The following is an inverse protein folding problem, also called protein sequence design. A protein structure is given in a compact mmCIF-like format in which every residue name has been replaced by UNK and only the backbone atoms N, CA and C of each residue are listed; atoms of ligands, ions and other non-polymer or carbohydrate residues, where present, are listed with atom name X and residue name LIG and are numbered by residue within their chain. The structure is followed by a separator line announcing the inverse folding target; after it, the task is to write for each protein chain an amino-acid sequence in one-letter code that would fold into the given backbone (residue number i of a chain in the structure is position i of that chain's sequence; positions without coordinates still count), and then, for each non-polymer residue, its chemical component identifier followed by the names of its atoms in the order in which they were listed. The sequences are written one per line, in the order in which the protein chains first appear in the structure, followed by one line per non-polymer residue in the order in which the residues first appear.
data_IF_570201775825
#
_entry.id   IF_570201775825
#
_cell.length_a   1.000
_cell.length_b   1.000
_cell.length_c   1.000
_cell.angle_alpha   90.00
_cell.angle_beta   90.00
_cell.angle_gamma   90.00
#
_symmetry.space_group_name_H-M   'P 1'
#
loop_
_entity.id
_entity.type
_entity.pdbx_description
1 polymer ?
#
# COMPACT_ATOMS: atom_id res chain seq x y z
N UNK A 1 -17.13 -8.84 -4.75
CA UNK A 1 -18.51 -9.61 -4.84
C UNK A 1 -18.58 -11.13 -5.12
N UNK A 2 -17.47 -11.50 -5.65
CA UNK A 2 -17.63 -13.15 -5.76
C UNK A 2 -17.20 -14.12 -4.48
N UNK A 3 -17.84 -13.43 -3.45
CA UNK A 3 -16.80 -14.22 -2.26
C UNK A 3 -17.87 -15.37 -1.13
N UNK A 4 -19.11 -15.60 -1.64
CA UNK A 4 -20.09 -16.23 -0.81
C UNK A 4 -20.62 -17.35 -1.34
N UNK A 5 -19.93 -18.09 -2.35
CA UNK A 5 -20.65 -19.15 -3.15
C UNK A 5 -19.63 -20.85 -2.38
N UNK A 6 -19.98 -21.49 -1.69
CA UNK A 6 -19.44 -22.18 -0.95
C UNK A 6 -19.08 -23.47 -2.11
N UNK A 7 -18.23 -24.13 -2.83
CA UNK A 7 -17.73 -24.48 -3.50
C UNK A 7 -18.72 -25.89 -3.59
N UNK A 8 -19.19 -25.97 -4.51
CA UNK A 8 -20.30 -27.52 -4.70
C UNK A 8 -21.91 -26.99 -4.08
N UNK A 9 -22.49 -25.86 -3.67
CA UNK A 9 -23.41 -25.76 -3.28
C UNK A 9 -24.52 -25.71 -4.18
N UNK A 10 -25.51 -26.48 -4.53
CA UNK A 10 -26.66 -26.33 -5.76
C UNK A 10 -27.76 -25.30 -5.25
N UNK A 11 -27.94 -24.17 -6.32
CA UNK A 11 -28.85 -23.05 -5.68
C UNK A 11 -28.30 -22.07 -5.48
N UNK A 12 -28.92 -20.55 -5.59
CA UNK A 12 -28.85 -19.47 -5.43
C UNK A 12 -27.57 -19.04 -4.46
N UNK A 13 -26.88 -17.91 -4.73
CA UNK A 13 -25.95 -17.64 -3.67
C UNK A 13 -26.89 -16.97 -2.91
N UNK A 14 -25.74 -16.33 -1.66
CA UNK A 14 -26.63 -15.92 -0.43
C UNK A 14 -27.19 -14.38 -1.04
N UNK A 15 -26.05 -13.81 -1.88
CA UNK A 15 -26.82 -12.40 -2.55
C UNK A 15 -27.87 -12.74 -2.88
N UNK A 16 -28.28 -13.37 -3.59
CA UNK A 16 -29.71 -13.60 -4.59
C UNK A 16 -30.12 -13.93 -4.12
N UNK A 17 -30.72 -14.91 -3.11
CA UNK A 17 -31.48 -15.19 -2.00
C UNK A 17 -31.58 -14.09 -1.54
N UNK A 18 -31.40 -13.64 -1.01
CA UNK A 18 -31.14 -11.74 -0.11
C UNK A 18 -31.99 -11.07 -0.86
N UNK A 19 -32.09 -11.46 -2.47
CA UNK A 19 -32.51 -9.83 -3.41
C UNK A 19 -33.86 -10.70 -3.81
N UNK A 20 -33.79 -12.10 -4.04
CA UNK A 20 -35.40 -12.36 -3.74
C UNK A 20 -36.04 -12.23 -3.07
N UNK A 21 -35.72 -12.20 -1.80
CA UNK A 21 -36.37 -12.13 -0.53
C UNK A 21 -37.10 -10.59 -0.07
N UNK A 22 -36.10 -9.60 -0.44
CA UNK A 22 -36.20 -8.08 -0.98
C UNK A 22 -37.45 -7.73 -1.52
N UNK A 23 -37.32 -8.69 -3.23
CA UNK A 23 -38.20 -7.93 -4.12
C UNK A 23 -39.41 -8.86 -3.88
N UNK A 24 -39.62 -10.19 -3.03
CA UNK A 24 -41.10 -10.66 -3.10
C UNK A 24 -41.61 -10.06 -2.04
N UNK A 25 -41.15 -9.06 -1.44
CA UNK A 25 -42.10 -8.18 0.29
C UNK A 25 -42.87 -7.47 -0.32
N UNK A 26 -42.99 -6.95 -1.39
CA UNK A 26 -44.48 -6.41 -2.01
C UNK A 26 -45.60 -7.10 -3.22
N UNK A 27 -45.49 -8.19 -3.10
CA UNK A 27 -45.77 -9.45 -3.76
C UNK A 27 -46.77 -10.66 -3.26
N UNK A 28 -46.76 -11.84 -3.92
CA UNK A 28 -47.88 -12.89 -2.90
C UNK A 28 -47.09 -13.22 -1.79
N UNK A 29 -48.02 -13.28 -1.09
CA UNK A 29 -47.60 -13.99 0.61
C UNK A 29 -46.61 -15.42 0.65
N UNK A 30 -47.42 -16.77 -0.74
CA UNK A 30 -47.13 -17.67 -0.45
C UNK A 30 -45.40 -17.25 -1.53
N UNK A 31 -44.84 -16.30 -2.33
CA UNK A 31 -43.75 -16.40 -2.74
C UNK A 31 -42.76 -15.33 -1.84
N UNK A 32 -43.08 -14.90 -0.81
CA UNK A 32 -42.66 -14.38 0.44
C UNK A 32 -42.05 -15.53 1.16
N UNK A 33 -43.23 -16.36 0.91
CA UNK A 33 -42.65 -17.55 2.71
C UNK A 33 -41.35 -18.33 1.92
N UNK A 34 -41.71 -18.77 0.52
CA UNK A 34 -40.96 -19.55 -0.23
C UNK A 34 -38.84 -19.09 -0.88
N UNK A 35 -39.13 -17.44 -0.59
CA UNK A 35 -37.82 -16.64 -0.86
C UNK A 35 -37.52 -16.50 0.47
N UNK A 36 -38.04 -16.38 1.53
CA UNK A 36 -37.60 -16.61 3.19
C UNK A 36 -37.19 -17.93 3.38
N UNK A 37 -37.66 -19.60 3.12
CA UNK A 37 -37.51 -20.23 3.23
C UNK A 37 -35.76 -20.66 2.73
N UNK A 38 -35.49 -20.32 1.50
CA UNK A 38 -34.51 -20.08 0.41
C UNK A 38 -33.07 -19.32 1.26
N UNK A 39 -33.49 -18.15 1.54
CA UNK A 39 -32.36 -17.29 2.31
C UNK A 39 -32.22 -17.74 3.66
N UNK A 40 -33.07 -18.33 4.43
CA UNK A 40 -32.81 -18.97 5.77
C UNK A 40 -31.88 -20.48 5.72
N UNK A 41 -32.20 -20.98 4.54
CA UNK A 41 -31.49 -22.55 4.63
C UNK A 41 -29.94 -22.22 3.79
N UNK A 42 -29.70 -21.07 2.84
CA UNK A 42 -28.39 -20.28 2.42
C UNK A 42 -27.93 -19.80 3.82
N UNK A 43 -28.73 -18.69 4.39
CA UNK A 43 -27.74 -18.39 5.25
C UNK A 43 -27.27 -19.62 6.70
N UNK A 44 -27.66 -20.45 7.07
CA UNK A 44 -27.53 -21.58 7.70
C UNK A 44 -26.02 -22.25 7.02
N UNK A 45 -26.07 -22.58 6.19
CA UNK A 45 -25.28 -23.31 5.00
C UNK A 45 -23.62 -22.17 5.16
N UNK A 46 -24.26 -20.90 5.12
CA UNK A 46 -23.18 -20.47 4.69
C UNK A 46 -22.53 -19.64 5.98
N UNK A 47 -22.82 -20.12 7.69
CA UNK A 47 -22.81 -19.74 9.06
C UNK A 47 -23.14 -18.07 9.12
N UNK A 48 -23.84 -17.44 7.91
CA UNK A 48 -24.52 -16.28 8.60
C UNK A 48 -25.49 -15.93 9.63
N UNK A 49 -26.08 -16.93 9.61
CA UNK A 49 -27.21 -17.26 10.71
C UNK A 49 -26.89 -17.47 12.26
N UNK A 50 -25.77 -17.45 12.56
CA UNK A 50 -25.35 -17.13 13.40
C UNK A 50 -24.32 -16.34 13.37
N UNK A 51 -24.48 -15.55 12.85
CA UNK A 51 -23.17 -14.45 12.86
C UNK A 51 -23.81 -13.00 14.05
N UNK A 52 -22.66 -13.05 14.66
CA UNK A 52 -23.10 -12.08 15.92
C UNK A 52 -22.53 -10.62 15.19
N UNK A 53 -23.09 -9.26 14.53
CA UNK A 53 -22.97 -8.41 14.26
C UNK A 53 -22.13 -7.68 15.25
N UNK A 54 -22.71 -7.58 16.16
CA UNK A 54 -22.26 -6.54 17.54
C UNK A 54 -20.82 -7.16 18.41
N UNK A 55 -20.54 -8.34 18.28
CA UNK A 55 -19.51 -8.51 18.04
C UNK A 55 -18.69 -8.76 16.82
N UNK A 56 -18.72 -8.75 15.81
CA UNK A 56 -17.97 -8.35 14.59
C UNK A 56 -17.78 -7.08 14.93
N UNK A 57 -18.54 -6.19 15.21
CA UNK A 57 -18.40 -4.33 14.67
C UNK A 57 -17.73 -4.10 16.43
N UNK A 58 -17.60 -4.94 17.09
CA UNK A 58 -16.63 -4.65 18.40
C UNK A 58 -14.91 -5.28 18.17
N UNK A 59 -14.77 -6.13 17.29
CA UNK A 59 -13.57 -6.63 17.00
C UNK A 59 -12.84 -5.65 16.08
N UNK A 60 -13.96 -4.71 14.98
CA UNK A 60 -13.80 -4.00 13.87
C UNK A 60 -12.85 -2.62 14.37
N UNK A 61 -13.76 -2.57 16.02
CA UNK A 61 -13.13 -1.15 16.61
C UNK A 61 -11.86 -1.44 17.36
N UNK A 62 -11.82 -2.56 18.33
CA UNK A 62 -10.85 -2.68 18.57
C UNK A 62 -9.57 -3.07 17.82
N UNK A 63 -9.61 -3.43 16.70
CA UNK A 63 -8.87 -3.67 14.94
C UNK A 63 -8.27 -1.94 14.82
N UNK A 64 -9.24 -1.26 14.98
CA UNK A 64 -8.72 0.39 14.15
C UNK A 64 -7.92 0.92 15.16
N UNK A 65 -8.20 0.90 16.54
CA UNK A 65 -7.83 1.40 17.94
C UNK A 65 -6.42 0.58 18.14
N UNK A 66 -6.47 -0.62 17.87
CA UNK A 66 -4.87 -1.14 18.40
C UNK A 66 -3.69 -0.78 16.73
N UNK A 67 -4.76 -0.64 15.52
CA UNK A 67 -3.91 -0.58 14.28
C UNK A 67 -3.57 1.41 14.65
N UNK A 68 -4.34 1.99 15.06
CA UNK A 68 -3.93 3.63 15.47
C UNK A 68 -3.03 4.01 16.16
N UNK A 69 -2.71 2.91 17.51
CA UNK A 69 -1.69 2.82 18.37
C UNK A 69 -0.51 2.58 17.71
N UNK A 70 -0.51 1.41 16.67
CA UNK A 70 0.91 0.86 15.89
C UNK A 70 1.16 1.98 15.46
N UNK A 71 0.51 2.94 14.42
CA UNK A 71 0.92 3.69 13.33
C UNK A 71 1.60 5.03 14.56
N UNK A 72 1.19 5.59 15.46
CA UNK A 72 1.66 6.37 16.49
C UNK A 72 3.21 5.74 16.82
N UNK A 73 2.88 4.91 17.78
CA UNK A 73 4.26 4.43 17.89
C UNK A 73 5.40 4.38 17.35
N UNK A 74 4.80 3.86 15.52
CA UNK A 74 5.87 3.55 14.88
C UNK A 74 6.35 4.90 14.65
N UNK A 75 5.53 5.89 14.32
CA UNK A 75 5.90 7.43 13.72
C UNK A 75 7.32 7.49 14.95
N UNK A 76 7.13 7.64 16.07
CA UNK A 76 8.14 8.26 16.63
C UNK A 76 9.86 6.92 16.92
N UNK A 77 9.47 5.74 16.83
CA UNK A 77 10.37 4.87 16.56
C UNK A 77 10.77 4.90 15.17
N UNK A 78 10.47 5.17 14.66
CA UNK A 78 10.81 5.31 12.86
C UNK A 78 11.82 6.41 12.70
N UNK A 79 11.61 7.09 13.52
CA UNK A 79 12.46 8.63 13.49
C UNK A 79 13.86 8.32 14.18
N UNK A 80 13.81 7.76 15.34
CA UNK A 80 14.68 7.31 15.53
C UNK A 80 16.10 6.07 15.60
N UNK A 81 15.45 5.23 14.63
CA UNK A 81 15.86 4.30 13.98
C UNK A 81 16.29 5.15 12.38
N UNK A 82 15.81 5.99 11.83
CA UNK A 82 16.67 6.21 10.67
C UNK A 82 17.73 7.53 10.87
N UNK A 83 17.41 8.51 11.87
CA UNK A 83 18.64 9.09 12.54
C UNK A 83 19.77 8.47 12.93
N UNK A 84 19.61 7.20 13.90
CA UNK A 84 20.84 6.48 14.20
C UNK A 84 21.60 6.09 12.97
N UNK A 85 20.72 5.38 12.00
CA UNK A 85 21.22 4.96 10.67
C UNK A 85 22.17 5.89 10.28
N UNK A 86 21.39 7.30 9.60
CA UNK A 86 22.04 8.39 9.30
C UNK A 86 23.63 8.53 9.71
N UNK A 87 23.51 8.80 10.97
CA UNK A 87 24.92 9.54 11.68
C UNK A 87 25.57 8.13 11.97
N UNK A 88 25.93 6.64 11.60
CA UNK A 88 26.19 5.37 11.77
C UNK A 88 26.92 5.30 10.19
N UNK A 89 25.82 5.79 9.13
CA UNK A 89 26.57 5.73 7.82
C UNK A 89 27.43 6.73 7.71
N UNK A 90 27.69 7.97 8.14
CA UNK A 90 28.26 9.17 8.13
C UNK A 90 29.46 8.96 8.78
N UNK A 91 29.52 8.39 9.76
CA UNK A 91 30.61 8.08 10.86
C UNK A 91 31.26 7.11 9.79
N UNK A 92 30.96 5.78 9.43
CA UNK A 92 31.63 5.18 8.70
C UNK A 92 31.90 5.57 6.93
N UNK A 93 31.35 6.65 6.79
CA UNK A 93 31.61 7.12 5.40
C UNK A 93 33.12 8.05 5.52
N UNK A 94 32.93 8.79 6.77
CA UNK A 94 34.51 9.43 6.78
C UNK A 94 34.64 10.24 5.99
N UNK A 95 36.26 10.50 5.18
CA UNK A 95 36.18 11.70 4.65
C UNK A 95 35.34 11.46 2.98
N UNK A 96 34.13 10.08 2.32
CA UNK A 96 33.21 10.77 1.62
C UNK A 96 32.32 11.64 2.15
N UNK A 97 32.04 11.33 3.12
CA UNK A 97 31.05 12.52 3.59
C UNK A 97 31.34 13.93 3.79
N UNK A 98 32.25 14.27 4.46
CA UNK A 98 33.00 15.55 4.01
C UNK A 98 32.76 16.11 2.38
N UNK A 99 33.69 15.13 1.69
CA UNK A 99 33.80 15.51 0.16
C UNK A 99 32.40 15.54 -0.46
N UNK A 100 30.79 14.81 0.09
CA UNK A 100 29.60 15.04 -0.32
C UNK A 100 29.44 16.48 0.10
N UNK A 101 29.64 16.93 1.64
CA UNK A 101 29.00 17.85 2.11
C UNK A 101 29.60 19.27 1.29
N UNK A 102 30.96 19.12 1.02
CA UNK A 102 31.47 19.96 0.32
C UNK A 102 31.04 20.11 -1.26
N UNK A 103 30.62 19.33 -1.64
CA UNK A 103 30.27 18.89 -3.11
C UNK A 103 28.89 19.46 -3.16
N UNK A 104 27.92 19.50 -2.31
CA UNK A 104 27.00 19.96 -1.79
C UNK A 104 26.98 21.53 -1.47
N UNK A 105 27.84 21.70 -1.07
CA UNK A 105 28.13 23.43 -0.42
C UNK A 105 28.74 24.09 -1.52
N UNK A 106 29.36 23.90 -2.24
CA UNK A 106 30.32 24.41 -3.51
C UNK A 106 28.27 24.81 -4.66
N UNK A 107 28.24 26.11 -3.94
CA UNK A 107 26.87 26.11 -5.24
C UNK A 107 26.85 26.64 -6.59
N UNK A 108 28.20 26.40 -7.36
CA UNK A 108 28.11 26.02 -8.56
C UNK A 108 27.45 24.97 -9.05
N UNK A 109 25.84 25.22 -9.38
CA UNK A 109 25.00 24.38 -10.32
C UNK A 109 25.53 22.94 -9.81
N UNK A 110 24.66 22.82 -8.62
CA UNK A 110 25.28 21.20 -8.26
C UNK A 110 24.03 20.01 -9.74
N UNK A 111 25.12 19.86 -10.37
CA UNK A 111 24.60 18.75 -11.24
C UNK A 111 24.14 17.66 -10.20
N UNK A 112 23.04 17.60 -9.93
CA UNK A 112 22.68 16.13 -8.44
C UNK A 112 22.78 14.93 -9.43
N UNK A 113 22.93 15.16 -10.47
CA UNK A 113 23.41 13.61 -11.88
C UNK A 113 24.30 13.30 -11.30
N UNK A 114 25.18 13.94 -11.10
CA UNK A 114 26.92 14.11 -10.78
C UNK A 114 27.11 14.16 -9.07
N UNK A 115 25.82 14.38 -8.56
CA UNK A 115 26.20 14.10 -6.83
C UNK A 115 25.59 12.51 -6.43
N UNK A 116 24.75 11.80 -7.38
CA UNK A 116 24.03 10.63 -7.49
C UNK A 116 25.00 9.37 -7.91
N UNK A 117 25.87 9.48 -8.93
CA UNK A 117 26.61 9.17 -9.93
C UNK A 117 28.19 8.60 -8.84
N UNK A 118 28.50 9.72 -8.04
CA UNK A 118 29.44 9.12 -7.12
C UNK A 118 29.19 8.96 -5.56
N UNK A 119 27.90 9.72 -5.70
CA UNK A 119 27.63 9.32 -3.99
C UNK A 119 26.15 8.90 -3.78
N UNK A 120 25.42 8.01 -4.93
CA UNK A 120 24.32 7.67 -4.42
C UNK A 120 24.12 6.85 -3.56
N UNK A 121 24.72 5.80 -2.87
CA UNK A 121 24.98 4.84 -1.88
C UNK A 121 24.65 6.19 -0.66
N UNK A 122 25.36 6.33 -0.39
CA UNK A 122 25.27 7.57 0.67
C UNK A 122 24.25 8.63 0.49
N UNK A 123 23.62 8.87 -0.64
CA UNK A 123 22.39 9.79 -0.07
C UNK A 123 21.27 9.24 0.10
N UNK A 124 21.49 7.73 -0.78
CA UNK A 124 20.22 7.35 -0.41
C UNK A 124 20.09 6.49 1.41
N UNK A 125 21.12 6.28 1.72
CA UNK A 125 21.22 5.87 2.95
C UNK A 125 20.98 6.70 3.89
N UNK A 126 21.32 8.04 3.64
CA UNK A 126 20.83 9.47 4.73
C UNK A 126 19.33 9.76 3.97
N UNK A 127 19.05 9.85 3.38
CA UNK A 127 17.81 10.06 2.77
C UNK A 127 17.12 8.68 2.27
N UNK A 128 16.11 8.35 3.22
CA UNK A 128 15.63 6.80 3.20
C UNK A 128 14.72 6.77 2.02
N UNK A 129 13.60 8.20 2.11
CA UNK A 129 12.59 8.38 1.27
C UNK A 129 13.03 9.85 0.29
N UNK A 130 12.74 9.40 -1.41
CA UNK A 130 12.62 10.31 -2.07
C UNK A 130 11.20 10.73 -2.76
N UNK A 131 10.92 11.39 -3.16
CA UNK A 131 9.80 12.37 -3.58
C UNK A 131 10.12 13.00 -5.09
N UNK A 132 10.11 12.23 -6.25
CA UNK A 132 10.33 12.94 -7.78
C UNK A 132 9.56 12.85 -8.44
N UNK A 133 9.17 13.23 -9.58
CA UNK A 133 8.48 12.58 -10.74
C UNK A 133 9.22 12.17 -11.61
N UNK A 134 8.36 10.85 -12.36
CA UNK A 134 9.21 10.26 -13.65
C UNK A 134 10.41 11.25 -14.19
N UNK A 135 9.92 12.11 -14.63
CA UNK A 135 11.07 13.06 -15.57
C UNK A 135 12.39 13.46 -15.23
N UNK A 136 12.59 13.45 -13.21
CA UNK A 136 13.37 13.69 -12.71
C UNK A 136 13.99 12.99 -12.27
N UNK A 137 13.61 11.22 -12.32
CA UNK A 137 14.27 10.17 -11.97
C UNK A 137 15.43 9.81 -13.68
N UNK A 138 14.64 10.15 -14.51
CA UNK A 138 15.46 10.31 -15.23
C UNK A 138 16.41 11.59 -15.88
N UNK A 139 16.16 12.17 -15.54
CA UNK A 139 17.30 13.70 -15.52
C UNK A 139 18.28 13.49 -14.44
N UNK A 140 18.18 12.68 -13.25
CA UNK A 140 19.01 13.09 -12.02
C UNK A 140 19.30 11.39 -11.56
N UNK A 141 18.13 10.51 -11.96
CA UNK A 141 19.40 9.30 -11.21
C UNK A 141 19.53 8.34 -12.72
N UNK A 142 21.13 8.26 -12.72
CA UNK A 142 21.84 7.30 -13.45
C UNK A 142 20.65 5.80 -13.82
N UNK A 143 20.99 5.62 -14.74
CA UNK A 143 20.23 4.59 -14.97
C UNK A 143 20.54 2.64 -14.71
N UNK A 144 22.37 3.04 -14.61
CA UNK A 144 23.22 1.94 -14.19
C UNK A 144 23.11 1.62 -12.43
N UNK A 145 22.18 1.57 -11.64
CA UNK A 145 22.23 1.42 -10.22
C UNK A 145 20.52 1.22 -9.85
N UNK A 146 20.71 0.36 -9.25
CA UNK A 146 19.15 0.32 -8.20
C UNK A 146 19.26 1.04 -6.70
N UNK A 147 18.80 2.16 -6.80
CA UNK A 147 18.81 3.32 -6.07
C UNK A 147 18.15 3.15 -4.80
N UNK A 148 17.09 2.66 -4.26
CA UNK A 148 15.83 2.53 -3.53
C UNK A 148 15.54 0.33 -3.56
N UNK A 149 15.18 0.21 -2.58
CA UNK A 149 14.35 -1.23 -2.44
C UNK A 149 12.66 -0.87 -3.25
N UNK A 150 12.43 -0.15 -2.72
CA UNK A 150 10.62 0.16 -3.34
C UNK A 150 10.01 1.49 -4.02
N UNK A 151 10.11 1.13 -5.60
CA UNK A 151 9.53 2.54 -5.34
C UNK A 151 7.71 2.51 -5.67
N UNK A 152 6.78 3.30 -5.19
CA UNK A 152 5.91 3.64 -4.85
C UNK A 152 5.24 4.59 -6.26
N UNK A 153 4.76 4.18 -6.64
CA UNK A 153 3.48 5.45 -7.63
C UNK A 153 2.54 5.67 -7.01
N UNK A 154 2.24 6.43 -6.64
CA UNK A 154 1.16 6.89 -6.29
C UNK A 154 0.04 7.77 -7.12
N UNK A 155 -1.12 7.92 -7.26
CA UNK A 155 -2.46 8.31 -8.26
C UNK A 155 -1.71 7.89 -9.58
N UNK A 156 -0.81 5.99 -9.90
CA UNK A 156 -0.70 5.31 -11.08
C UNK A 156 -1.69 5.69 -11.98
N UNK A 157 -2.77 6.10 -11.96
CA UNK A 157 -3.95 6.34 -13.18
C UNK A 157 -3.17 7.59 -14.25
N UNK A 158 -2.58 8.86 -13.86
CA UNK A 158 -1.71 9.62 -14.40
C UNK A 158 -0.57 9.60 -15.15
N UNK A 159 0.15 8.60 -14.90
CA UNK A 159 1.58 8.12 -15.43
C UNK A 159 1.26 7.14 -16.71
N UNK A 160 1.71 7.39 -17.66
CA UNK A 160 2.04 6.52 -18.94
C UNK A 160 2.75 5.34 -18.63
N UNK A 161 2.85 4.49 -19.31
CA UNK A 161 3.55 3.55 -19.21
C UNK A 161 5.08 3.39 -19.38
N UNK A 162 5.30 4.51 -20.55
CA UNK A 162 6.51 4.73 -20.95
C UNK A 162 7.53 5.62 -19.96
N UNK A 163 6.72 6.01 -19.15
CA UNK A 163 6.88 7.09 -18.02
C UNK A 163 7.26 6.50 -16.88
N UNK A 164 6.64 5.66 -16.81
CA UNK A 164 6.72 4.32 -15.53
C UNK A 164 7.92 3.67 -15.65
N UNK A 165 8.63 3.00 -16.72
CA UNK A 165 9.56 2.41 -17.34
C UNK A 165 11.15 2.78 -16.26
N UNK A 166 11.53 3.88 -16.58
CA UNK A 166 12.69 4.96 -15.94
C UNK A 166 12.31 4.29 -14.63
N UNK A 167 11.62 5.26 -13.85
CA UNK A 167 11.07 4.48 -12.49
C UNK A 167 11.16 3.19 -11.38
N UNK A 168 10.81 2.23 -12.65
CA UNK A 168 10.33 0.94 -12.39
C UNK A 168 11.91 -0.11 -11.95
N UNK A 169 12.91 0.79 -12.82
CA UNK A 169 14.59 0.07 -12.84
C UNK A 169 15.12 0.52 -11.88
N UNK A 170 15.02 1.65 -11.32
CA UNK A 170 15.79 2.08 -9.79
C UNK A 170 15.48 1.52 -9.02
N UNK A 171 14.12 0.70 -8.85
CA UNK A 171 13.95 -0.14 -7.41
C UNK A 171 14.10 -1.48 -7.66
N UNK A 172 13.93 -2.13 -6.61
CA UNK A 172 13.83 -4.04 -6.43
C UNK A 172 12.67 -4.65 -6.63
N UNK A 173 11.59 -3.65 -5.97
CA UNK A 173 10.26 -3.71 -5.85
C UNK A 173 8.96 -2.31 -5.93
N UNK A 174 7.95 -2.81 -6.47
CA UNK A 174 7.42 -1.57 -7.35
C UNK A 174 5.96 -2.25 -6.65
N UNK A 175 5.29 -0.72 -5.87
CA UNK A 175 3.89 -0.68 -5.66
C UNK A 175 2.90 0.42 -6.35
N UNK A 176 2.04 0.01 -7.31
CA UNK A 176 1.27 0.88 -7.45
C UNK A 176 -0.17 1.20 -7.11
N UNK A 177 -0.40 2.23 -6.64
CA UNK A 177 -1.33 3.19 -5.60
C UNK A 177 -2.22 3.72 -6.73
N UNK A 178 -3.63 3.48 -6.90
CA UNK A 178 -4.37 4.79 -7.66
C UNK A 178 -5.86 3.93 -8.21
#
# INVERSE_FOLDING_TARGET
REGLHAPGAEGPSYYEARQALVGAREGDPAELERAREVFEARARDTGLASFDVAWYNDLLRDYRDALGRLRTALTGELLGVVVARRDHVLDEAGERAEELREAISRRKGSDIRGIMDAYGDLVTAITPCILVSPDSVARFLPVRSRYVDIVVFDEASQITVPDAVGPMGRGRTVVVVG
#
